data_IF_499830883041
#
_entry.id   IF_499830883041
#
_cell.length_a   1.000
_cell.length_b   1.000
_cell.length_c   1.000
_cell.angle_alpha   90.00
_cell.angle_beta   90.00
_cell.angle_gamma   90.00
#
_symmetry.space_group_name_H-M   'P 1'
#
loop_
_entity.id
_entity.type
_entity.pdbx_description
1 polymer ?
#
# COMPACT_ATOMS: atom_id res chain seq x y z
N UNK A 1 -10.00 11.49 -9.10
CA UNK A 1 -8.08 11.61 -9.09
C UNK A 1 -7.92 11.18 -10.90
N UNK A 2 -6.64 11.91 -11.46
CA UNK A 2 -6.28 10.82 -13.15
C UNK A 2 -5.88 9.89 -12.93
N UNK A 3 -6.28 9.19 -14.21
CA UNK A 3 -5.70 7.87 -14.19
C UNK A 3 -6.79 6.92 -12.70
N UNK A 4 -7.99 6.72 -12.96
CA UNK A 4 -8.41 6.07 -11.52
C UNK A 4 -8.29 4.90 -11.70
N UNK A 5 -8.58 3.60 -10.87
CA UNK A 5 -8.49 2.43 -11.02
C UNK A 5 -9.47 2.10 -11.80
N UNK A 6 -9.31 0.81 -12.54
CA UNK A 6 -10.01 0.07 -13.16
C UNK A 6 -11.37 -0.64 -13.27
N UNK A 7 -10.94 -1.35 -11.83
CA UNK A 7 -11.55 -2.04 -11.10
C UNK A 7 -11.78 -1.79 -9.86
N UNK A 8 -12.74 -2.67 -8.65
CA UNK A 8 -12.80 -2.40 -7.22
C UNK A 8 -11.54 -1.89 -6.32
N UNK A 9 -11.85 -0.77 -5.98
CA UNK A 9 -10.02 -0.50 -5.07
C UNK A 9 -10.55 -0.85 -3.77
N UNK A 10 -9.68 -1.45 -2.93
CA UNK A 10 -9.90 -2.36 -2.12
C UNK A 10 -9.18 -2.03 -1.23
N UNK A 11 -8.31 -1.20 -1.22
CA UNK A 11 -7.26 -0.38 -0.08
C UNK A 11 -7.13 1.35 -0.72
N UNK A 12 -6.75 2.28 0.44
CA UNK A 12 -6.65 3.52 -0.01
C UNK A 12 -5.85 3.79 1.52
N UNK A 13 -4.90 4.89 1.15
CA UNK A 13 -3.50 4.97 2.33
C UNK A 13 -2.94 6.15 2.21
N UNK A 14 -3.34 7.33 2.84
CA UNK A 14 -2.04 8.48 2.65
C UNK A 14 -0.47 7.97 3.24
N UNK A 15 0.76 8.51 2.59
CA UNK A 15 1.83 8.12 3.35
C UNK A 15 1.28 9.27 4.98
N UNK A 16 2.56 8.51 5.61
CA UNK A 16 2.80 9.56 7.19
C UNK A 16 3.30 10.97 6.75
N UNK A 17 2.26 11.51 7.69
CA UNK A 17 2.62 13.35 7.31
C UNK A 17 3.97 13.44 8.25
N UNK A 18 5.12 13.62 7.03
CA UNK A 18 6.57 14.17 7.25
C UNK A 18 6.79 15.52 7.11
N UNK A 19 7.59 16.39 7.99
CA UNK A 19 7.42 17.64 7.56
C UNK A 19 8.23 18.30 6.60
N UNK A 20 8.05 18.73 5.17
CA UNK A 20 8.70 18.68 4.14
C UNK A 20 8.39 18.09 3.58
N UNK A 21 8.12 16.90 3.78
CA UNK A 21 8.10 15.87 2.05
C UNK A 21 6.39 16.29 1.61
N UNK A 22 6.14 16.03 0.29
CA UNK A 22 4.71 16.02 -0.26
C UNK A 22 3.80 14.59 0.29
N UNK A 23 2.85 15.09 0.58
CA UNK A 23 1.40 13.88 0.61
C UNK A 23 1.37 13.45 -0.41
N UNK A 24 1.26 11.72 -0.31
CA UNK A 24 1.11 10.65 -1.29
C UNK A 24 -0.45 10.38 -1.20
N UNK A 25 -1.12 9.83 -1.59
CA UNK A 25 -2.36 8.72 -1.47
C UNK A 25 -2.12 7.14 -2.54
N UNK A 26 -1.84 6.45 -2.07
CA UNK A 26 -1.78 5.09 -2.76
C UNK A 26 -3.15 4.67 -2.55
N UNK A 27 -3.53 3.81 -3.62
CA UNK A 27 -4.77 3.04 -3.86
C UNK A 27 -4.15 1.53 -3.89
N UNK A 28 -4.63 0.24 -3.87
CA UNK A 28 -4.53 -0.76 -4.12
C UNK A 28 -5.81 -1.46 -4.82
N UNK A 29 -5.94 -1.66 -6.05
CA UNK A 29 -6.67 -2.45 -6.81
C UNK A 29 -7.62 -4.05 -7.35
N UNK A 30 -8.80 -4.25 -7.79
CA UNK A 30 -8.53 -5.92 -8.02
C UNK A 30 -7.94 -5.73 -9.47
N UNK A 31 -7.51 -4.84 -10.14
CA UNK A 31 -7.29 -4.46 -11.47
C UNK A 31 -5.73 -4.87 -11.41
N UNK A 32 -5.12 -5.20 -10.11
CA UNK A 32 -4.21 -5.73 -9.62
C UNK A 32 -2.35 -4.61 -10.05
N UNK A 33 -3.34 -3.10 -10.00
CA UNK A 33 -2.56 -2.40 -9.63
C UNK A 33 -2.27 -1.17 -8.98
N UNK A 34 -1.51 -1.02 -8.18
CA UNK A 34 -1.15 -0.14 -7.46
C UNK A 34 -0.81 1.52 -8.09
N UNK A 35 -1.62 2.06 -7.35
CA UNK A 35 -1.41 3.69 -8.31
C UNK A 35 -1.29 5.00 -7.03
N UNK A 36 0.02 5.70 -7.40
CA UNK A 36 0.24 6.69 -6.44
C UNK A 36 -0.19 8.39 -6.85
N UNK A 37 -0.61 8.78 -5.93
CA UNK A 37 -1.04 10.06 -6.54
C UNK A 37 -0.40 11.39 -5.54
N UNK A 38 0.22 12.17 -5.93
CA UNK A 38 0.70 13.45 -4.96
C UNK A 38 -0.54 14.04 -4.58
N UNK A 39 -1.16 14.26 -3.84
CA UNK A 39 -2.00 15.55 -3.23
C UNK A 39 -1.40 17.10 -2.90
N UNK A 40 -1.85 17.95 -3.53
CA UNK A 40 -1.44 19.13 -3.30
C UNK A 40 -2.34 19.70 -2.07
N UNK A 41 -1.92 21.04 -2.17
CA UNK A 41 -2.48 22.09 -0.63
C UNK A 41 -4.16 22.00 -0.94
N UNK A 42 -4.12 22.59 -2.19
CA UNK A 42 -5.85 22.65 -3.02
C UNK A 42 -6.61 21.17 -3.25
N UNK A 43 -5.81 20.27 -2.45
CA UNK A 43 -6.49 18.90 -3.14
C UNK A 43 -7.20 18.56 -4.36
N UNK A 44 -6.06 18.76 -4.59
CA UNK A 44 -5.67 18.32 -6.45
C UNK A 44 -4.53 17.24 -6.61
N UNK A 45 -5.28 16.20 -7.27
CA UNK A 45 -4.46 14.88 -6.95
C UNK A 45 -3.78 14.57 -8.42
N UNK A 46 -2.31 14.67 -8.16
CA UNK A 46 -1.39 14.83 -9.83
C UNK A 46 -0.97 12.68 -9.67
N UNK A 47 -0.78 12.03 -11.04
CA UNK A 47 -0.23 10.76 -10.87
C UNK A 47 0.62 10.71 -11.04
N UNK A 48 1.90 10.10 -9.95
CA UNK A 48 2.90 10.29 -10.01
C UNK A 48 4.00 8.78 -10.48
N UNK A 49 2.44 7.20 -9.69
CA UNK A 49 3.91 6.22 -10.10
C UNK A 49 2.41 5.29 -10.07
N UNK A 50 2.38 4.47 -10.69
CA UNK A 50 1.47 2.76 -11.13
C UNK A 50 2.62 2.13 -11.38
N UNK A 51 2.17 0.38 -10.61
CA UNK A 51 2.42 -0.73 -10.63
C UNK A 51 1.76 -1.79 -10.65
N UNK A 52 2.00 -2.90 -11.76
CA UNK A 52 0.83 -4.11 -11.35
C UNK A 52 2.11 -5.02 -10.78
N UNK A 53 1.03 -5.68 -9.79
CA UNK A 53 1.48 -6.67 -8.95
C UNK A 53 1.64 -8.16 -9.26
N UNK A 54 0.31 -8.49 -10.61
CA UNK A 54 0.16 -9.57 -10.60
C UNK A 54 -0.57 -10.27 -10.33
N UNK A 55 -1.65 -10.02 -9.30
CA UNK A 55 -2.68 -9.95 -8.80
C UNK A 55 -3.57 -8.93 -7.99
N UNK A 56 -4.71 -9.21 -7.72
CA UNK A 56 -5.74 -8.20 -7.09
C UNK A 56 -4.71 -8.03 -5.77
N UNK A 57 -4.56 -6.42 -5.34
CA UNK A 57 -4.20 -5.85 -4.28
C UNK A 57 -5.12 -5.98 -3.20
N UNK A 58 -4.90 -6.60 -2.00
CA UNK A 58 -5.61 -6.55 -1.12
C UNK A 58 -6.20 -5.39 0.30
N UNK A 59 -4.29 -5.27 0.46
CA UNK A 59 -4.24 -4.09 1.41
C UNK A 59 -2.76 -3.74 0.67
N UNK A 60 -2.60 -2.15 1.65
CA UNK A 60 -1.31 -1.19 1.10
C UNK A 60 -0.60 -0.67 2.46
N UNK A 61 0.66 -0.48 2.69
CA UNK A 61 1.05 0.17 3.94
C UNK A 61 2.05 0.74 3.76
N UNK A 62 2.47 2.03 4.43
CA UNK A 62 3.42 3.02 4.10
C UNK A 62 4.46 2.81 5.06
N UNK A 63 6.15 2.63 4.78
CA UNK A 63 7.29 2.47 5.24
C UNK A 63 7.11 3.78 5.80
N UNK A 64 7.88 3.83 7.11
CA UNK A 64 7.52 4.90 7.92
C UNK A 64 8.12 6.83 7.50
N UNK A 65 9.55 6.18 6.27
CA UNK A 65 10.12 7.41 6.03
C UNK A 65 9.35 8.19 4.72
N UNK A 66 8.19 7.64 4.36
CA UNK A 66 7.29 7.65 3.11
C UNK A 66 7.26 7.31 1.92
N UNK A 67 8.47 6.32 1.84
CA UNK A 67 9.31 6.37 0.80
C UNK A 67 9.08 4.85 0.01
N UNK A 68 8.31 3.90 0.46
CA UNK A 68 8.19 2.89 0.20
C UNK A 68 6.96 2.24 0.56
N UNK A 69 5.94 1.58 0.19
CA UNK A 69 5.00 0.70 0.26
C UNK A 69 4.98 -0.88 -0.07
N UNK A 70 4.59 -1.39 1.10
CA UNK A 70 4.74 -2.55 1.57
C UNK A 70 2.73 -3.24 0.73
N UNK A 71 2.95 -3.98 -0.42
CA UNK A 71 1.74 -4.48 -0.74
C UNK A 71 1.39 -5.38 -0.41
N UNK A 72 0.02 -6.28 -0.20
CA UNK A 72 -0.57 -7.24 0.29
C UNK A 72 -1.60 -7.34 -0.69
N UNK A 73 -0.94 -8.55 -1.67
CA UNK A 73 -1.79 -9.33 -3.09
C UNK A 73 -1.57 -10.55 -2.75
N UNK A 74 -2.82 -10.99 -3.56
CA UNK A 74 -2.95 -12.46 -4.26
C UNK A 74 -1.96 -12.86 -5.04
N UNK A 75 -1.06 -12.33 -5.20
CA UNK A 75 0.04 -13.13 -5.93
C UNK A 75 0.85 -13.88 -4.72
N UNK A 76 1.38 -15.23 -5.11
CA UNK A 76 1.27 -16.17 -3.92
C UNK A 76 2.82 -15.86 -3.40
N UNK A 77 3.08 -14.90 -2.88
CA UNK A 77 4.35 -14.80 -2.16
C UNK A 77 4.16 -15.52 -0.79
N UNK A 78 2.74 -15.80 0.06
CA UNK A 78 3.06 -16.70 0.68
C UNK A 78 1.91 -18.49 0.35
N UNK A 79 1.57 -19.16 0.61
CA UNK A 79 1.17 -20.39 0.41
C UNK A 79 -0.33 -19.71 -0.21
N UNK A 80 -1.24 -18.66 0.29
CA UNK A 80 -2.15 -18.18 0.33
C UNK A 80 -2.05 -16.79 0.06
N UNK A 81 -2.97 -16.44 -0.50
CA UNK A 81 -3.01 -14.54 -0.54
C UNK A 81 -3.10 -14.10 1.11
N UNK A 82 -1.81 -12.69 0.82
CA UNK A 82 -1.86 -11.77 1.69
C UNK A 82 -2.70 -11.09 2.20
N UNK A 83 -3.51 -10.88 2.95
CA UNK A 83 -5.02 -10.45 3.06
C UNK A 83 -4.69 -9.45 3.71
N UNK A 84 -3.64 -9.08 4.57
CA UNK A 84 -3.05 -7.50 5.33
C UNK A 84 -1.50 -7.34 5.58
N UNK A 85 -1.39 -6.18 5.45
CA UNK A 85 -0.01 -5.80 6.32
C UNK A 85 0.13 -4.79 6.93
N UNK A 86 0.88 -4.60 7.75
CA UNK A 86 1.07 -3.59 8.29
C UNK A 86 3.07 -3.37 8.81
N UNK A 87 2.77 -2.04 8.56
CA UNK A 87 4.43 -1.51 9.40
C UNK A 87 4.07 -1.17 11.38
N UNK A 88 4.86 -1.49 11.42
CA UNK A 88 4.86 -1.33 13.17
C UNK A 88 6.23 -0.85 13.67
N UNK A 89 6.24 0.41 13.85
CA UNK A 89 7.10 1.09 14.36
C UNK A 89 7.08 1.09 16.10
N UNK A 90 8.66 0.31 16.85
CA UNK A 90 8.03 0.34 18.43
C UNK A 90 9.66 1.16 18.48
N UNK A 91 9.55 1.72 20.15
CA UNK A 91 11.04 2.45 20.24
C UNK A 91 12.50 1.31 20.25
N UNK A 92 12.03 -0.22 20.57
CA UNK A 92 12.97 -1.20 20.27
C UNK A 92 12.97 -1.95 19.50
N UNK A 93 12.36 -2.40 18.46
CA UNK A 93 12.15 -2.64 16.94
C UNK A 93 11.17 -2.20 16.32
N UNK A 94 11.52 -2.60 14.64
CA UNK A 94 10.61 -2.37 13.56
C UNK A 94 10.44 -3.72 12.76
N UNK A 95 9.37 -3.92 12.60
CA UNK A 95 8.97 -5.14 12.03
C UNK A 95 7.35 -5.12 10.49
N UNK A 96 7.70 -5.69 9.80
CA UNK A 96 6.40 -5.59 8.88
C UNK A 96 5.58 -6.79 9.57
N UNK A 97 3.99 -6.69 9.50
CA UNK A 97 3.16 -7.89 9.98
C UNK A 97 2.30 -8.04 8.71
N UNK A 98 2.48 -9.70 8.13
CA UNK A 98 1.38 -9.74 7.37
C UNK A 98 0.96 -11.01 7.53
N UNK A 99 -0.70 -11.00 7.50
CA UNK A 99 -1.54 -11.73 7.76
C UNK A 99 -2.06 -12.45 6.04
N UNK A 100 -2.26 -13.30 6.24
CA UNK A 100 -2.45 -14.81 4.76
C UNK A 100 -3.58 -15.29 5.33
N UNK A 101 -4.36 -16.04 3.88
CA UNK A 101 -5.39 -16.96 4.36
C UNK A 101 -4.85 -18.17 4.77
N UNK A 102 -3.77 -18.63 4.68
CA UNK A 102 -2.81 -19.64 4.86
C UNK A 102 -2.48 -20.39 6.18
N UNK A 103 -3.73 -18.87 6.68
CA UNK A 103 -4.06 -19.19 9.00
C UNK A 103 -2.25 -18.89 9.42
N UNK A 104 -1.44 -17.66 8.77
CA UNK A 104 -0.35 -17.41 9.27
C UNK A 104 -0.47 -16.24 9.21
N UNK A 105 0.50 -15.26 10.42
CA UNK A 105 1.02 -14.13 10.58
C UNK A 105 2.17 -14.60 10.40
N UNK A 106 2.83 -13.87 9.70
CA UNK A 106 4.04 -13.36 9.47
C UNK A 106 4.99 -12.26 10.15
N UNK A 107 6.24 -12.07 10.55
CA UNK A 107 6.58 -10.87 11.35
C UNK A 107 8.13 -10.93 10.42
N UNK A 108 8.52 -9.60 9.64
CA UNK A 108 9.99 -9.95 9.08
C UNK A 108 10.22 -8.10 9.78
#
# INVERSE_FOLDING_TARGET
>A
VPSPPDDTVQALKFNPPIAGQPVFLVSGSWDSVIRVWQVNETGQCEAKAQQNVGGPVLDVEWFEDGTKIFIASADKQHDEPIRTCHWVKSQNYSCLMTGSWDKTLRIW
#
